data_IF_274565373646
#
_entry.id   IF_274565373646
#
_cell.length_a   1.000
_cell.length_b   1.000
_cell.length_c   1.000
_cell.angle_alpha   90.00
_cell.angle_beta   90.00
_cell.angle_gamma   90.00
#
_symmetry.space_group_name_H-M   'P 1'
#
loop_
_entity.id
_entity.type
_entity.pdbx_description
1 polymer ?
#
# COMPACT_ATOMS: atom_id res chain seq x y z
N UNK A 1 17.69 23.51 14.35
CA UNK A 1 17.24 22.44 15.37
C UNK A 1 15.87 22.77 15.68
N UNK A 2 15.16 23.80 15.58
CA UNK A 2 13.31 23.97 16.03
C UNK A 2 12.77 23.57 15.10
N UNK A 3 13.23 23.55 13.88
CA UNK A 3 12.43 23.26 12.35
C UNK A 3 12.13 21.60 12.02
N UNK A 4 13.36 21.22 12.56
CA UNK A 4 13.32 20.13 12.51
C UNK A 4 12.15 19.44 13.47
N UNK A 5 11.86 19.96 14.67
CA UNK A 5 11.05 19.32 16.09
C UNK A 5 9.33 19.90 15.30
N UNK A 6 9.08 21.13 14.99
CA UNK A 6 7.80 21.22 14.31
C UNK A 6 7.59 20.40 13.28
N UNK A 7 8.74 19.68 12.19
CA UNK A 7 8.09 19.07 10.93
C UNK A 7 7.74 17.43 12.02
N UNK A 8 8.35 17.05 12.84
CA UNK A 8 8.27 15.81 13.52
C UNK A 8 7.13 15.78 14.14
N UNK A 9 6.71 16.74 14.62
CA UNK A 9 5.40 16.85 15.36
C UNK A 9 4.17 16.84 14.70
N UNK A 10 4.32 17.31 13.93
CA UNK A 10 3.04 17.86 12.92
C UNK A 10 2.93 16.46 11.69
N UNK A 11 4.15 15.56 11.25
CA UNK A 11 4.51 14.48 10.53
C UNK A 11 4.02 13.39 11.39
N UNK A 12 3.94 13.55 12.66
CA UNK A 12 3.57 12.61 13.63
C UNK A 12 1.93 12.33 14.02
N UNK A 13 1.32 13.88 13.99
CA UNK A 13 -0.39 13.92 14.17
C UNK A 13 -0.80 13.85 12.31
N UNK A 14 -0.22 14.00 11.35
CA UNK A 14 -0.60 14.13 10.19
C UNK A 14 -0.75 12.57 9.56
N UNK A 15 0.32 12.21 10.12
CA UNK A 15 0.37 10.32 9.77
C UNK A 15 -0.86 9.10 9.89
N UNK A 16 -1.37 9.51 10.77
CA UNK A 16 -2.66 8.74 11.53
C UNK A 16 -4.10 8.90 10.30
N UNK A 17 -4.27 10.23 10.40
CA UNK A 17 -5.15 10.76 9.48
C UNK A 17 -4.81 10.48 7.82
N UNK A 18 -3.87 10.45 7.32
CA UNK A 18 -3.47 9.92 6.17
C UNK A 18 -3.84 9.10 5.80
N UNK A 19 -3.57 8.13 6.67
CA UNK A 19 -3.61 6.62 6.77
C UNK A 19 -5.23 6.33 7.25
N UNK A 20 -6.11 6.36 7.92
CA UNK A 20 -7.59 7.12 8.12
C UNK A 20 -7.97 7.20 6.78
N UNK A 21 -7.68 8.22 6.18
CA UNK A 21 -8.35 8.35 4.53
C UNK A 21 -7.94 7.58 3.57
N UNK A 22 -6.65 6.52 3.15
CA UNK A 22 -6.88 5.65 2.86
C UNK A 22 -7.87 4.77 2.79
N UNK A 23 -7.52 4.49 4.74
CA UNK A 23 -9.09 3.37 5.13
C UNK A 23 -10.53 3.60 4.08
N UNK A 24 -10.64 4.93 4.24
CA UNK A 24 -12.39 5.74 3.94
C UNK A 24 -11.95 5.37 2.50
N UNK A 25 -11.07 6.19 1.55
CA UNK A 25 -11.07 5.73 0.25
C UNK A 25 -11.54 4.58 -0.35
N UNK A 26 -10.49 3.55 0.45
CA UNK A 26 -10.63 2.08 0.92
C UNK A 26 -12.18 1.01 0.64
N UNK A 27 -12.99 1.89 1.27
CA UNK A 27 -13.91 1.42 0.99
C UNK A 27 -14.83 1.77 0.64
N UNK A 28 -14.74 3.09 0.27
CA UNK A 28 -15.43 4.18 -0.55
C UNK A 28 -15.82 3.72 -2.00
N UNK A 29 -14.74 2.78 -2.56
CA UNK A 29 -14.99 2.38 -3.80
C UNK A 29 -15.51 1.96 -4.97
N UNK A 30 -17.04 0.85 -3.69
CA UNK A 30 -17.88 0.76 -4.41
C UNK A 30 -19.31 1.65 -4.52
N UNK A 31 -18.80 2.66 -3.83
CA UNK A 31 -20.40 3.24 -3.82
C UNK A 31 -20.06 5.09 -4.63
N UNK A 32 -18.51 5.29 -5.20
CA UNK A 32 -18.02 6.39 -5.80
C UNK A 32 -16.65 6.76 -6.09
N UNK A 33 -16.13 7.42 -6.36
CA UNK A 33 -15.05 7.53 -6.97
C UNK A 33 -13.90 7.04 -5.32
N UNK A 34 -13.25 6.12 -5.87
CA UNK A 34 -12.16 5.49 -4.59
C UNK A 34 -11.73 3.78 -4.78
N UNK A 35 -11.16 3.43 -3.99
CA UNK A 35 -11.21 1.50 -4.70
C UNK A 35 -9.54 1.61 -4.04
N UNK A 36 -9.23 0.67 -4.24
CA UNK A 36 -7.54 -0.40 -3.82
C UNK A 36 -6.18 0.45 -4.42
N UNK A 37 -6.41 0.91 -5.65
CA UNK A 37 -5.39 1.95 -6.20
C UNK A 37 -5.07 2.87 -5.25
N UNK A 38 -6.24 4.06 -5.37
CA UNK A 38 -6.05 5.05 -4.65
C UNK A 38 -5.97 4.73 -2.96
N UNK A 39 -6.30 4.50 -2.48
CA UNK A 39 -6.29 3.95 -1.44
C UNK A 39 -4.71 3.23 -0.96
N UNK A 40 -4.15 2.67 -1.62
CA UNK A 40 -2.78 2.14 -1.63
C UNK A 40 -1.93 2.96 -1.87
N UNK A 41 -1.81 3.76 -2.81
CA UNK A 41 -1.11 5.35 -2.75
C UNK A 41 -1.05 6.39 -2.08
N UNK A 42 -2.30 6.11 -1.27
CA UNK A 42 -2.33 7.46 -0.24
C UNK A 42 -1.71 6.86 1.13
N UNK A 43 -1.78 5.08 1.48
CA UNK A 43 -1.37 4.73 2.38
C UNK A 43 0.14 4.59 2.24
N UNK A 44 0.66 3.99 1.24
CA UNK A 44 2.44 4.40 0.93
C UNK A 44 2.62 6.19 0.84
N UNK A 45 1.94 6.92 0.61
CA UNK A 45 2.27 8.42 1.08
C UNK A 45 2.36 8.98 2.15
N UNK A 46 1.70 8.21 3.32
CA UNK A 46 1.66 7.97 4.43
C UNK A 46 3.03 7.14 5.42
N UNK A 47 3.39 5.95 4.62
CA UNK A 47 4.61 5.81 5.17
C UNK A 47 5.64 6.51 4.53
N UNK A 48 6.01 6.48 3.28
CA UNK A 48 7.00 7.75 2.81
C UNK A 48 7.32 9.00 3.48
N UNK A 49 6.05 9.35 4.28
CA UNK A 49 6.35 10.89 4.89
C UNK A 49 7.01 10.40 6.05
N UNK A 50 6.61 9.55 7.07
CA UNK A 50 7.07 8.71 7.97
C UNK A 50 8.61 8.69 7.50
N UNK A 51 8.94 8.17 6.32
CA UNK A 51 10.78 7.86 6.13
C UNK A 51 11.18 8.74 5.80
N UNK A 52 11.01 10.13 5.20
CA UNK A 52 11.27 11.16 4.56
C UNK A 52 11.99 11.86 6.02
N UNK A 53 10.34 11.97 7.12
CA UNK A 53 11.07 12.73 8.11
C UNK A 53 11.92 12.09 9.11
N UNK A 54 11.77 11.02 9.42
CA UNK A 54 12.72 10.26 10.79
C UNK A 54 13.32 9.21 10.04
N UNK A 55 13.71 9.20 8.85
CA UNK A 55 14.42 8.35 8.41
C UNK A 55 14.20 6.79 7.64
N UNK A 56 14.91 6.47 6.74
CA UNK A 56 14.24 5.19 5.81
C UNK A 56 15.02 4.44 6.68
N UNK A 57 16.00 3.92 7.72
CA UNK A 57 16.34 2.95 8.27
C UNK A 57 15.39 2.59 9.52
N UNK A 58 14.47 4.13 10.38
CA UNK A 58 13.63 3.91 11.49
C UNK A 58 12.66 2.94 10.60
N UNK A 59 11.92 4.26 9.21
CA UNK A 59 10.78 3.32 8.44
C UNK A 59 10.97 1.45 8.00
N UNK A 60 11.97 1.27 8.10
CA UNK A 60 12.52 0.03 7.44
C UNK A 60 12.33 -1.40 8.76
N UNK A 61 12.65 -0.46 10.23
CA UNK A 61 12.53 -1.25 11.28
C UNK A 61 10.62 -1.50 11.78
N UNK A 62 9.72 -0.65 11.34
CA UNK A 62 8.72 -0.65 11.07
C UNK A 62 8.18 -1.45 10.46
N UNK A 63 8.23 -1.17 8.59
CA UNK A 63 7.86 -2.21 7.65
C UNK A 63 9.38 -3.31 6.88
N UNK A 64 9.86 -3.83 7.15
CA UNK A 64 10.97 -4.62 7.13
C UNK A 64 10.97 -4.92 5.60
N UNK A 65 11.77 -4.75 4.53
CA UNK A 65 11.83 -5.36 3.40
C UNK A 65 11.35 -6.93 2.84
N UNK A 66 11.06 -7.61 4.08
CA UNK A 66 11.05 -8.62 4.00
C UNK A 66 9.14 -9.04 4.19
N UNK A 67 8.62 -7.99 5.02
CA UNK A 67 7.04 -7.55 5.19
C UNK A 67 6.28 -7.40 3.84
N UNK A 68 6.97 -5.95 3.11
CA UNK A 68 7.07 -5.79 1.96
C UNK A 68 6.57 -6.56 1.06
N UNK A 69 7.59 -7.78 1.04
CA UNK A 69 7.61 -8.42 -0.41
C UNK A 69 5.91 -9.66 0.16
N UNK A 70 6.39 -9.93 1.03
CA UNK A 70 4.70 -10.80 2.00
C UNK A 70 4.06 -10.03 1.62
N UNK A 71 3.50 -8.99 1.47
CA UNK A 71 2.13 -7.76 1.57
C UNK A 71 2.03 -7.92 -0.07
N UNK A 72 2.97 -7.71 -0.45
CA UNK A 72 3.17 -7.92 -2.68
C UNK A 72 2.50 -9.09 -2.69
N UNK A 73 3.08 -10.35 -2.27
CA UNK A 73 2.82 -11.98 -2.87
C UNK A 73 1.34 -11.88 -2.23
N UNK A 74 0.76 -11.28 -0.84
CA UNK A 74 -0.54 -11.56 -0.36
C UNK A 74 -1.44 -10.60 -1.29
N UNK A 75 -1.29 -9.62 -1.37
CA UNK A 75 -2.11 -9.02 -2.45
C UNK A 75 -2.41 -9.37 -3.73
N UNK A 76 -1.13 -9.97 -4.86
CA UNK A 76 -1.35 -10.58 -5.77
C UNK A 76 -2.00 -11.96 -5.87
N UNK A 77 -2.00 -12.41 -4.70
CA UNK A 77 -2.55 -13.76 -4.53
C UNK A 77 -3.98 -13.94 -3.75
N UNK A 78 -4.20 -12.57 -3.41
CA UNK A 78 -5.82 -12.31 -2.48
C UNK A 78 -6.86 -11.76 -4.40
N UNK A 79 -6.18 -11.12 -5.17
CA UNK A 79 -6.70 -10.41 -6.24
C UNK A 79 -6.97 -12.05 -7.46
N UNK A 80 -5.77 -13.17 -7.12
CA UNK A 80 -5.67 -13.66 -7.97
C UNK A 80 -6.69 -14.58 -7.66
N UNK A 81 -6.56 -15.21 -6.41
CA UNK A 81 -7.59 -15.96 -5.79
C UNK A 81 -8.93 -15.85 -6.04
N UNK A 82 -9.36 -14.68 -5.69
CA UNK A 82 -10.65 -14.60 -6.17
C UNK A 82 -11.53 -14.50 -7.82
N UNK A 83 -10.07 -14.45 -8.32
CA UNK A 83 -10.38 -15.33 -9.63
C UNK A 83 -10.74 -16.39 -9.92
N UNK A 84 -9.91 -17.18 -9.42
CA UNK A 84 -9.87 -18.44 -9.54
C UNK A 84 -11.06 -19.14 -8.80
N UNK A 85 -11.15 -18.87 -7.38
CA UNK A 85 -12.51 -19.45 -6.92
C UNK A 85 -13.75 -19.24 -8.06
N UNK A 86 -13.75 -17.88 -8.20
CA UNK A 86 -15.40 -18.08 -9.62
C UNK A 86 -15.26 -18.68 -10.48
N UNK A 87 -13.92 -19.50 -10.79
CA UNK A 87 -14.02 -20.72 -12.03
C UNK A 87 -13.90 -21.92 -11.54
N UNK A 88 -13.65 -22.34 -10.18
CA UNK A 88 -14.04 -23.27 -8.81
C UNK A 88 -15.41 -23.48 -8.60
N UNK A 89 -16.01 -22.38 -8.69
CA UNK A 89 -17.50 -22.31 -8.69
C UNK A 89 -18.89 -22.49 -9.38
N UNK A 90 -18.24 -22.81 -10.85
CA UNK A 90 -18.65 -22.73 -11.97
C UNK A 90 -18.77 -21.52 -13.23
N UNK A 91 -18.39 -20.19 -12.39
CA UNK A 91 -18.44 -19.54 -13.28
C UNK A 91 -17.16 -19.09 -14.00
N UNK A 92 -17.25 -18.15 -14.67
CA UNK A 92 -15.92 -17.43 -15.42
C UNK A 92 -14.32 -16.54 -14.60
N UNK A 93 -13.46 -16.49 -14.45
CA UNK A 93 -12.64 -15.86 -14.33
C UNK A 93 -13.22 -14.18 -14.04
N UNK A 94 -12.90 -14.09 -12.69
CA UNK A 94 -13.59 -12.76 -11.94
C UNK A 94 -15.14 -12.77 -12.00
N UNK A 95 -15.69 -13.84 -12.27
CA UNK A 95 -17.01 -13.47 -12.09
C UNK A 95 -17.75 -13.96 -11.00
N UNK A 96 -17.50 -12.98 -10.52
CA UNK A 96 -18.27 -12.33 -8.90
C UNK A 96 -19.57 -13.03 -8.16
N UNK A 97 -20.60 -13.07 -9.59
CA UNK A 97 -22.35 -13.86 -9.22
C UNK A 97 -22.07 -15.11 -8.14
N UNK A 98 -21.32 -15.90 -9.07
CA UNK A 98 -20.99 -17.34 -7.90
C UNK A 98 -20.70 -17.08 -7.02
N UNK A 99 -20.16 -16.00 -5.87
CA UNK A 99 -19.45 -16.05 -4.82
C UNK A 99 -20.42 -15.98 -3.84
N UNK A 100 -21.61 -15.35 -3.50
CA UNK A 100 -22.71 -15.49 -2.97
C UNK A 100 -23.85 -15.90 -3.63
N UNK A 101 -25.40 -16.28 -2.54
CA UNK A 101 -26.35 -16.79 -2.92
C UNK A 101 -26.74 -15.94 -3.99
N UNK A 102 -26.71 -14.64 -3.49
CA UNK A 102 -27.66 -13.56 -4.70
C UNK A 102 -26.34 -12.97 -5.38
N UNK A 103 -26.67 -12.69 -6.96
CA UNK A 103 -25.65 -11.76 -7.68
C UNK A 103 -25.12 -10.47 -7.16
N UNK A 104 -25.87 -10.05 -6.34
CA UNK A 104 -25.39 -8.46 -5.68
C UNK A 104 -24.77 -8.58 -4.68
N UNK A 105 -24.78 -10.02 -3.92
CA UNK A 105 -24.24 -10.24 -2.63
C UNK A 105 -22.96 -10.74 -3.07
N UNK A 106 -22.72 -11.17 -4.24
CA UNK A 106 -21.14 -11.42 -4.72
C UNK A 106 -20.63 -10.70 -5.06
N UNK A 107 -21.46 -9.50 -5.92
CA UNK A 107 -20.37 -8.90 -6.75
C UNK A 107 -19.61 -7.71 -5.47
N UNK A 108 -20.97 -7.30 -4.77
CA UNK A 108 -20.09 -6.84 -3.50
C UNK A 108 -18.94 -7.40 -2.80
N UNK A 109 -18.92 -8.71 -2.60
CA UNK A 109 -17.96 -9.53 -2.38
C UNK A 109 -17.17 -9.56 -2.91
N UNK A 110 -17.01 -9.97 -3.80
CA UNK A 110 -16.12 -9.96 -4.95
C UNK A 110 -14.84 -8.55 -5.41
N UNK A 111 -16.13 -7.42 -5.65
CA UNK A 111 -14.87 -6.18 -5.16
C UNK A 111 -14.62 -5.88 -4.35
N UNK A 112 -15.18 -6.06 -3.19
CA UNK A 112 -14.32 -5.65 -1.69
C UNK A 112 -12.84 -6.32 -2.13
N UNK A 113 -12.74 -7.64 -2.20
CA UNK A 113 -11.71 -8.58 -1.58
C UNK A 113 -10.83 -8.12 -2.73
N UNK A 114 -11.33 -8.26 -4.03
CA UNK A 114 -10.13 -7.82 -5.27
C UNK A 114 -9.53 -6.16 -5.05
N UNK A 115 -10.50 -5.09 -4.63
CA UNK A 115 -9.69 -3.90 -4.47
C UNK A 115 -9.02 -3.96 -2.97
N UNK A 116 -8.94 -4.52 -2.15
CA UNK A 116 -8.29 -5.09 -0.96
C UNK A 116 -6.80 -5.74 -1.39
N UNK A 117 -6.91 -6.20 -2.11
CA UNK A 117 -5.66 -7.35 -3.17
C UNK A 117 -4.55 -6.13 -4.05
N UNK A 118 -5.76 -5.41 -4.73
CA UNK A 118 -4.76 -4.02 -4.98
C UNK A 118 -4.58 -3.04 -4.39
N UNK A 119 -5.09 -2.48 -3.31
CA UNK A 119 -4.46 -1.69 -2.39
C UNK A 119 -3.62 -1.98 -1.77
N UNK A 120 -3.27 -3.38 -1.31
CA UNK A 120 -2.15 -4.24 -0.64
C UNK A 120 -1.19 -3.88 -1.51
N UNK A 121 -1.44 -4.52 -2.93
CA UNK A 121 -0.14 -4.89 -3.79
C UNK A 121 0.56 -3.40 -4.26
N UNK A 122 -0.09 -2.46 -3.83
CA UNK A 122 -0.01 -1.11 -4.68
C UNK A 122 0.43 -0.31 -3.13
N UNK A 123 0.44 -0.14 -2.25
CA UNK A 123 0.84 0.18 -1.11
C UNK A 123 2.42 -0.44 -0.77
N UNK A 124 2.29 -2.22 -1.18
CA UNK A 124 3.89 -2.26 -0.72
C UNK A 124 4.45 -2.58 -2.32
N UNK A 125 4.05 -2.61 -2.95
CA UNK A 125 4.91 -1.82 -4.58
C UNK A 125 5.70 -0.79 -4.40
N UNK A 126 4.93 0.47 -4.20
CA UNK A 126 5.06 2.16 -3.86
C UNK A 126 6.37 2.37 -2.61
N UNK A 127 5.94 1.64 -1.46
CA UNK A 127 7.05 1.58 -0.69
C UNK A 127 8.17 1.04 -1.23
N UNK A 128 8.25 -0.14 -1.49
CA UNK A 128 9.01 -0.95 -1.92
C UNK A 128 10.48 -0.17 -3.01
N UNK A 129 9.48 0.47 -4.13
CA UNK A 129 10.39 1.44 -5.03
C UNK A 129 11.38 2.67 -4.21
N UNK A 130 10.03 3.54 -3.55
CA UNK A 130 11.13 3.95 -2.49
C UNK A 130 11.93 4.18 -1.94
N UNK A 131 12.06 2.97 -0.98
CA UNK A 131 12.81 2.51 -0.21
C UNK A 131 14.10 1.79 -0.68
N UNK A 132 13.94 1.32 -1.86
CA UNK A 132 15.26 0.84 -2.99
C UNK A 132 15.92 2.57 -3.22
N UNK A 133 15.29 3.20 -3.87
CA UNK A 133 15.84 4.05 -4.10
C UNK A 133 16.01 5.07 -3.08
N UNK A 134 15.97 5.48 -1.97
CA UNK A 134 15.89 6.12 -0.85
C UNK A 134 17.22 5.35 0.09
N UNK A 135 17.27 3.85 -0.70
CA UNK A 135 18.28 3.08 0.97
C UNK A 135 19.60 3.03 -0.34
N UNK A 136 19.71 3.38 -1.54
CA UNK A 136 20.38 4.03 -2.67
C UNK A 136 21.40 5.19 -2.49
N UNK A 137 21.87 5.69 -0.98
CA UNK A 137 22.55 6.27 -0.78
C UNK A 137 23.88 6.00 -1.14
N UNK A 138 24.90 6.66 -2.54
CA UNK A 138 25.95 6.36 -2.53
C UNK A 138 26.84 6.28 -1.05
N UNK A 139 28.02 5.51 -1.12
CA UNK A 139 29.07 5.80 -0.64
C UNK A 139 29.98 5.93 -1.62
N UNK A 140 29.77 5.69 -2.76
CA UNK A 140 30.35 6.46 -4.03
C UNK A 140 30.19 8.38 -4.08
N UNK A 141 29.68 9.01 -3.78
CA UNK A 141 29.95 10.44 -3.24
C UNK A 141 30.35 10.97 -2.14
N UNK A 142 30.97 10.15 -1.14
CA UNK A 142 31.64 10.57 -0.22
C UNK A 142 33.46 10.51 -0.52
N UNK A 143 33.18 9.06 -1.32
CA UNK A 143 35.16 9.17 -1.64
C UNK A 143 35.13 9.87 -2.91
N UNK A 144 34.52 10.40 -4.13
CA UNK A 144 34.61 11.36 -5.39
C UNK A 144 34.27 12.66 -4.90
N UNK A 145 33.59 13.52 -3.58
CA UNK A 145 33.84 14.62 -3.16
C UNK A 145 34.52 15.12 -1.81
N UNK A 146 34.70 14.15 -1.26
CA UNK A 146 35.56 13.81 0.06
C UNK A 146 36.74 14.24 0.46
N UNK A 147 37.43 14.49 -1.14
CA UNK A 147 39.04 14.91 -1.02
C UNK A 147 39.09 16.23 -1.85
N UNK A 148 38.68 17.51 -0.78
CA UNK A 148 39.35 18.46 -1.16
C UNK A 148 38.84 19.65 0.04
#
# INVERSE_FOLDING_TARGET
MRQKIILRVISKFLIPYILLFALYVQWHGDFGPGGGFQAGVIFAAGFILYAIIFGVRKAREVLSAAATRILLVIGVLLYSGVGVAGILLGGNYLDYNVLADTPKGGQHIGIILVEFGVGITVAASVITIFCTLAGRRPEEYEEEYGEN
#
